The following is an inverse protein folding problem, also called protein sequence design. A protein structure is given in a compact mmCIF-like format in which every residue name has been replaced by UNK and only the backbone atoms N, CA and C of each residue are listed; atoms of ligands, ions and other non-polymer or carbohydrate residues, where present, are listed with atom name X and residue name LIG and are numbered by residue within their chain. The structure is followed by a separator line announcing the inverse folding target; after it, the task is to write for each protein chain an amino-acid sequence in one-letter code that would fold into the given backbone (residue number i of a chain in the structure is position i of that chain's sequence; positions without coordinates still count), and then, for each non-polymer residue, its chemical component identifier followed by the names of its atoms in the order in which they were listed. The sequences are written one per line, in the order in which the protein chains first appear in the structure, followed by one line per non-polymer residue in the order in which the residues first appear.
data_IF_830718103462
#
_entry.id   IF_830718103462
#
_cell.length_a   1.000
_cell.length_b   1.000
_cell.length_c   1.000
_cell.angle_alpha   90.00
_cell.angle_beta   90.00
_cell.angle_gamma   90.00
#
_symmetry.space_group_name_H-M   'P 1'
#
loop_
_entity.id
_entity.type
_entity.pdbx_description
1 polymer ?
#
# COMPACT_ATOMS: atom_id res chain seq x y z
N UNK A 1 -17.64 -11.68 -6.65
CA UNK A 1 -16.83 -11.75 -6.73
C UNK A 1 -16.73 -10.60 -5.31
N UNK A 2 -15.55 -10.41 -4.74
CA UNK A 2 -15.13 -9.53 -3.30
C UNK A 2 -14.22 -8.49 -4.20
N UNK A 3 -14.19 -7.40 -3.63
CA UNK A 3 -12.95 -6.33 -3.92
C UNK A 3 -12.50 -5.88 -2.17
N UNK A 4 -11.67 -5.94 -2.39
CA UNK A 4 -11.27 -5.27 -1.12
C UNK A 4 -10.20 -4.09 -1.52
N UNK A 5 -9.89 -3.25 -0.37
CA UNK A 5 -9.35 -1.98 -0.48
C UNK A 5 -8.62 -1.81 0.33
N UNK A 6 -7.16 -1.64 0.39
CA UNK A 6 -6.22 -1.62 1.40
C UNK A 6 -5.36 -0.52 1.26
N UNK A 7 -4.64 0.24 1.88
CA UNK A 7 -3.83 1.37 1.81
C UNK A 7 -3.38 1.62 3.29
N UNK A 8 -1.80 2.21 3.64
CA UNK A 8 -1.31 2.58 4.92
C UNK A 8 -1.18 4.05 4.24
N UNK A 9 -2.20 4.91 5.59
CA UNK A 9 -2.62 6.11 5.72
C UNK A 9 -2.66 6.98 6.76
N UNK A 10 -1.74 8.55 6.62
CA UNK A 10 -1.84 9.06 7.91
C UNK A 10 -3.22 9.97 8.13
N UNK A 11 -2.96 10.41 9.44
CA UNK A 11 -4.08 11.27 10.38
C UNK A 11 -4.95 11.88 9.58
N UNK A 12 -3.99 12.78 8.70
CA UNK A 12 -4.85 13.72 7.30
C UNK A 12 -5.07 12.92 6.14
N UNK A 13 -5.21 11.53 6.14
CA UNK A 13 -5.58 11.28 4.92
C UNK A 13 -4.49 11.00 3.71
N UNK A 14 -3.25 11.09 4.14
CA UNK A 14 -2.28 11.62 3.07
C UNK A 14 -1.72 9.42 2.84
N UNK A 15 -1.40 9.18 2.00
CA UNK A 15 -1.06 7.76 1.62
C UNK A 15 -0.06 7.81 0.06
N UNK A 16 0.64 9.22 0.31
CA UNK A 16 1.92 9.45 -0.32
C UNK A 16 2.72 10.86 -0.67
N UNK A 17 3.79 10.97 -1.17
CA UNK A 17 4.65 12.10 -1.26
C UNK A 17 5.64 12.29 -2.53
N UNK A 18 5.27 12.57 -3.30
CA UNK A 18 6.27 12.77 -5.04
C UNK A 18 6.66 11.05 -5.12
N UNK A 19 5.25 10.45 -5.10
CA UNK A 19 5.80 9.09 -5.59
C UNK A 19 6.58 7.72 -4.64
N UNK A 20 6.53 8.07 -3.34
CA UNK A 20 7.17 7.17 -1.97
C UNK A 20 6.31 7.79 -1.00
N UNK A 21 6.16 6.40 -0.36
CA UNK A 21 5.17 6.77 0.95
C UNK A 21 6.31 8.10 2.23
N UNK A 22 5.85 8.64 2.20
CA UNK A 22 6.12 9.65 3.28
C UNK A 22 6.71 9.65 4.92
N UNK A 23 6.77 8.03 5.00
CA UNK A 23 6.91 7.51 6.27
C UNK A 23 7.98 5.99 5.97
N UNK A 24 8.68 5.38 7.02
CA UNK A 24 9.29 4.09 6.61
C UNK A 24 8.91 3.68 8.17
N UNK A 25 7.98 2.56 7.53
CA UNK A 25 6.86 1.60 9.00
C UNK A 25 7.15 0.41 8.59
N UNK A 26 8.17 -0.42 8.55
CA UNK A 26 8.17 -1.74 8.28
C UNK A 26 7.43 -2.88 8.45
N UNK A 27 6.43 -2.47 9.62
CA UNK A 27 5.66 -3.30 10.12
C UNK A 27 4.22 -3.53 9.59
N UNK A 28 4.28 -2.01 9.26
CA UNK A 28 3.28 -2.15 8.35
C UNK A 28 3.06 -2.86 6.89
N UNK A 29 4.29 -2.65 5.71
CA UNK A 29 4.98 -3.60 4.98
C UNK A 29 4.59 -5.30 5.16
N UNK A 30 5.06 -5.33 6.35
CA UNK A 30 4.71 -6.67 6.73
C UNK A 30 3.24 -7.40 6.57
N UNK A 31 2.61 -6.28 7.79
CA UNK A 31 0.98 -6.51 7.49
C UNK A 31 0.44 -6.59 6.14
N UNK A 32 1.00 -5.95 5.41
CA UNK A 32 0.42 -5.42 4.23
C UNK A 32 0.84 -7.13 3.30
N UNK A 33 1.96 -7.21 3.37
CA UNK A 33 1.97 -8.43 3.12
C UNK A 33 1.30 -9.92 3.38
N UNK A 34 1.08 -9.72 4.47
CA UNK A 34 0.12 -11.24 5.00
C UNK A 34 -1.31 -11.10 5.11
N UNK A 35 -1.54 -9.76 4.17
CA UNK A 35 -2.71 -9.71 4.20
C UNK A 35 -2.82 -9.99 2.54
N UNK A 36 -1.82 -9.85 1.79
CA UNK A 36 -2.18 -9.82 0.24
C UNK A 36 -1.77 -11.18 -0.16
N UNK A 37 -0.60 -11.91 0.28
CA UNK A 37 0.12 -12.96 -0.01
C UNK A 37 -1.11 -14.20 -0.62
N UNK A 38 -0.97 -14.58 -1.80
CA UNK A 38 -1.96 -15.74 -2.17
C UNK A 38 -3.14 -14.52 -2.46
N UNK A 39 -3.29 -13.90 -2.62
CA UNK A 39 -4.15 -12.68 -3.60
C UNK A 39 -4.15 -12.25 -4.72
N UNK A 40 -4.48 -12.16 -5.74
CA UNK A 40 -4.39 -11.20 -6.55
C UNK A 40 -4.00 -9.42 -6.46
N UNK A 41 -3.05 -8.83 -6.39
CA UNK A 41 -2.86 -7.69 -6.30
C UNK A 41 -3.29 -6.65 -7.43
N UNK A 42 -4.44 -5.68 -7.71
CA UNK A 42 -4.17 -4.42 -8.59
C UNK A 42 -4.00 -3.33 -8.22
N UNK A 43 -2.50 -2.80 -8.90
CA UNK A 43 -2.54 -1.61 -8.44
C UNK A 43 -2.14 -0.45 -9.65
N UNK A 44 -2.05 0.72 -9.34
CA UNK A 44 -1.96 1.94 -10.58
C UNK A 44 -0.11 1.57 -10.95
N UNK A 45 -0.02 2.19 -11.78
CA UNK A 45 1.32 2.46 -12.94
C UNK A 45 2.42 2.89 -11.75
N UNK A 46 1.96 4.00 -11.28
CA UNK A 46 2.77 5.22 -10.11
C UNK A 46 3.09 4.26 -9.20
N UNK A 47 1.99 2.95 -8.53
CA UNK A 47 2.44 2.60 -7.04
C UNK A 47 3.43 1.35 -7.83
N UNK A 48 3.38 0.59 -8.98
CA UNK A 48 3.99 -0.08 -9.27
C UNK A 48 5.57 0.50 -9.39
N UNK A 49 5.63 1.94 -9.76
CA UNK A 49 7.17 2.02 -9.89
C UNK A 49 7.93 2.39 -8.83
N UNK A 50 6.87 2.95 -8.12
CA UNK A 50 7.26 3.65 -6.59
C UNK A 50 8.24 2.47 -5.40
N UNK A 51 7.90 1.15 -6.00
CA UNK A 51 8.56 -0.02 -5.21
C UNK A 51 10.30 -0.16 -5.37
#
# INVERSE_FOLDING_TARGET
MKIYLIAGMATNRVIGNKNALPWHYSEDLKHFKNLTTGHTIVMGSNTYFSI
#
